data_IF_068693966133
#
_entry.id   IF_068693966133
#
_cell.length_a   1.000
_cell.length_b   1.000
_cell.length_c   1.000
_cell.angle_alpha   90.00
_cell.angle_beta   90.00
_cell.angle_gamma   90.00
#
_symmetry.space_group_name_H-M   'P 1'
#
loop_
_entity.id
_entity.type
_entity.pdbx_description
1 polymer ?
#
# COMPACT_ATOMS: atom_id res chain seq x y z
N UNK A 1 -26.66 -6.09 -13.79
CA UNK A 1 -26.09 -5.39 -14.65
C UNK A 1 -26.05 -5.35 -16.04
N UNK A 2 -26.31 -4.31 -16.83
CA UNK A 2 -25.87 -4.40 -18.04
C UNK A 2 -25.11 -5.17 -18.77
N UNK A 3 -25.57 -5.97 -20.10
CA UNK A 3 -25.03 -6.92 -20.96
C UNK A 3 -23.33 -6.11 -21.41
N UNK A 4 -24.04 -4.63 -21.58
CA UNK A 4 -22.59 -4.18 -21.84
C UNK A 4 -21.45 -3.74 -20.95
N UNK A 5 -21.91 -3.85 -19.48
CA UNK A 5 -20.96 -3.80 -18.61
C UNK A 5 -20.33 -4.89 -18.51
N UNK A 6 -20.82 -5.82 -18.53
CA UNK A 6 -20.10 -7.56 -18.89
C UNK A 6 -19.12 -7.52 -19.58
N UNK A 7 -19.22 -7.51 -20.96
CA UNK A 7 -18.74 -7.08 -22.08
C UNK A 7 -17.40 -6.57 -21.95
N UNK A 8 -17.66 -4.94 -21.81
CA UNK A 8 -16.40 -4.44 -21.39
C UNK A 8 -15.15 -5.05 -20.30
N UNK A 9 -16.06 -5.35 -19.45
CA UNK A 9 -14.91 -6.35 -17.81
C UNK A 9 -14.20 -7.03 -18.72
N UNK A 10 -14.58 -8.27 -19.05
CA UNK A 10 -14.43 -8.84 -20.50
C UNK A 10 -12.66 -8.90 -21.14
N UNK A 11 -13.29 -7.65 -22.05
CA UNK A 11 -12.31 -7.07 -22.74
C UNK A 11 -11.48 -6.25 -22.18
N UNK A 12 -11.43 -6.15 -20.99
CA UNK A 12 -10.21 -5.63 -20.44
C UNK A 12 -9.52 -6.42 -19.66
N UNK A 13 -9.77 -7.88 -19.34
CA UNK A 13 -9.56 -9.01 -19.06
C UNK A 13 -8.66 -10.02 -19.89
N UNK A 14 -9.09 -9.52 -21.22
CA UNK A 14 -8.24 -9.68 -22.21
C UNK A 14 -7.29 -9.12 -22.76
N UNK A 15 -7.28 -7.78 -22.63
CA UNK A 15 -6.37 -7.07 -22.95
C UNK A 15 -4.77 -6.87 -22.20
N UNK A 16 -5.41 -7.48 -20.70
CA UNK A 16 -4.71 -7.37 -19.99
C UNK A 16 -4.19 -8.76 -19.54
N UNK A 17 -3.99 -9.66 -20.74
CA UNK A 17 -3.82 -11.20 -20.86
C UNK A 17 -4.06 -11.61 -19.63
N UNK A 18 -5.17 -11.55 -18.87
CA UNK A 18 -5.43 -12.67 -18.09
C UNK A 18 -6.48 -13.54 -18.35
N UNK A 19 -7.36 -13.46 -19.54
CA UNK A 19 -7.85 -14.75 -19.96
C UNK A 19 -7.68 -14.62 -21.54
N UNK A 20 -8.07 -15.74 -22.12
CA UNK A 20 -8.40 -15.84 -23.65
C UNK A 20 -9.64 -16.36 -24.43
N UNK A 21 -10.16 -15.59 -24.92
CA UNK A 21 -11.94 -15.71 -25.39
C UNK A 21 -11.57 -16.38 -26.62
N UNK A 22 -12.23 -17.52 -26.64
CA UNK A 22 -12.34 -18.69 -27.22
C UNK A 22 -13.35 -18.60 -28.03
N UNK A 23 -14.61 -18.15 -28.60
CA UNK A 23 -15.48 -17.66 -28.97
C UNK A 23 -15.81 -19.24 -29.90
N UNK A 24 -17.10 -19.81 -29.57
CA UNK A 24 -17.86 -20.87 -30.08
C UNK A 24 -18.94 -19.91 -31.09
N UNK A 25 -19.41 -21.36 -32.37
CA UNK A 25 -20.16 -20.29 -32.96
C UNK A 25 -21.36 -20.21 -32.84
N UNK A 26 -21.87 -21.11 -31.63
CA UNK A 26 -23.21 -21.14 -30.94
C UNK A 26 -23.20 -19.89 -29.54
N UNK A 27 -21.93 -19.90 -29.35
CA UNK A 27 -21.72 -18.67 -27.74
C UNK A 27 -21.96 -19.69 -26.97
N UNK A 28 -21.99 -20.99 -27.07
CA UNK A 28 -21.93 -21.48 -25.52
C UNK A 28 -20.46 -22.21 -25.47
N UNK A 29 -19.92 -22.45 -23.98
CA UNK A 29 -19.23 -23.10 -23.93
C UNK A 29 -18.96 -24.51 -23.82
N UNK A 30 -18.18 -24.88 -24.66
CA UNK A 30 -18.04 -26.52 -24.84
C UNK A 30 -16.68 -26.48 -24.99
N UNK A 31 -16.21 -28.29 -24.82
CA UNK A 31 -14.33 -28.91 -25.11
C UNK A 31 -15.49 -30.26 -26.13
N UNK A 32 -14.80 -29.58 -27.44
CA UNK A 32 -14.76 -30.98 -28.44
C UNK A 32 -13.85 -32.29 -28.15
N UNK A 33 -13.61 -33.39 -27.81
CA UNK A 33 -12.96 -34.39 -27.53
C UNK A 33 -12.65 -34.99 -28.88
N UNK A 34 -11.34 -35.40 -29.52
CA UNK A 34 -11.24 -35.78 -30.76
C UNK A 34 -11.35 -37.61 -30.52
N UNK A 35 -11.33 -38.28 -31.23
CA UNK A 35 -11.04 -40.02 -31.14
C UNK A 35 -10.72 -40.56 -30.45
N UNK A 36 -9.19 -39.70 -29.56
CA UNK A 36 -8.75 -40.45 -28.65
C UNK A 36 -9.29 -39.99 -27.18
N UNK A 37 -10.29 -39.31 -27.61
CA UNK A 37 -10.49 -38.22 -25.60
C UNK A 37 -9.77 -37.30 -25.65
N UNK A 38 -8.82 -37.17 -25.76
CA UNK A 38 -8.18 -35.66 -25.74
C UNK A 38 -8.70 -34.52 -26.54
N UNK A 39 -9.19 -33.51 -25.63
CA UNK A 39 -9.76 -32.12 -25.93
C UNK A 39 -8.85 -31.50 -27.26
N UNK A 40 -10.02 -31.33 -28.28
CA UNK A 40 -9.20 -31.18 -29.69
C UNK A 40 -9.23 -29.65 -29.87
N UNK A 41 -10.74 -28.97 -29.07
CA UNK A 41 -11.28 -27.78 -29.60
C UNK A 41 -11.75 -27.48 -28.00
N UNK A 42 -11.21 -26.36 -27.38
CA UNK A 42 -12.08 -25.66 -26.23
C UNK A 42 -12.62 -24.35 -25.96
N UNK A 43 -13.99 -24.22 -26.86
CA UNK A 43 -14.53 -23.04 -26.71
C UNK A 43 -15.07 -22.31 -25.48
N UNK A 44 -14.77 -21.28 -24.95
CA UNK A 44 -15.28 -20.95 -23.81
C UNK A 44 -13.92 -19.51 -22.94
N UNK A 45 -13.85 -19.11 -21.58
CA UNK A 45 -12.30 -18.08 -21.33
C UNK A 45 -11.27 -19.67 -20.87
N UNK A 46 -10.06 -19.05 -21.32
CA UNK A 46 -9.13 -19.67 -21.24
C UNK A 46 -8.55 -18.78 -20.24
N UNK A 47 -8.47 -19.87 -19.27
CA UNK A 47 -7.26 -18.78 -17.61
C UNK A 47 -5.50 -19.16 -17.47
N UNK A 48 -5.36 -20.48 -18.22
CA UNK A 48 -3.84 -21.13 -18.53
C UNK A 48 -3.04 -19.78 -18.47
N UNK A 49 -3.39 -18.52 -19.08
CA UNK A 49 -2.52 -17.39 -18.87
C UNK A 49 -2.18 -16.81 -17.49
N UNK A 50 -3.26 -16.99 -16.23
CA UNK A 50 -3.30 -16.70 -15.09
C UNK A 50 -2.59 -17.66 -14.24
N UNK A 51 -2.63 -19.20 -14.57
CA UNK A 51 -1.71 -20.23 -13.54
C UNK A 51 -0.23 -20.22 -14.33
N UNK A 52 -0.13 -19.83 -15.90
CA UNK A 52 1.68 -19.62 -16.41
C UNK A 52 2.00 -18.48 -15.48
N UNK A 53 1.06 -17.33 -15.05
CA UNK A 53 1.98 -16.17 -14.24
C UNK A 53 1.59 -16.21 -13.10
N UNK A 54 1.60 -17.15 -12.42
CA UNK A 54 0.90 -17.04 -10.97
C UNK A 54 2.34 -17.10 -9.93
N UNK A 55 3.35 -17.13 -10.72
CA UNK A 55 4.43 -17.37 -9.77
C UNK A 55 4.71 -15.51 -9.75
N UNK A 56 4.37 -14.73 -11.02
CA UNK A 56 4.98 -13.28 -10.80
C UNK A 56 3.87 -12.73 -10.31
N UNK A 57 2.59 -13.26 -10.31
CA UNK A 57 1.16 -12.17 -9.56
C UNK A 57 1.59 -12.86 -8.01
N UNK A 58 1.97 -13.24 -7.54
CA UNK A 58 2.67 -14.03 -6.17
C UNK A 58 3.66 -12.79 -5.54
N UNK A 59 4.51 -12.71 -6.59
CA UNK A 59 5.59 -11.31 -6.14
C UNK A 59 5.04 -10.53 -6.66
N UNK A 60 4.60 -9.88 -7.12
CA UNK A 60 3.77 -8.77 -7.20
C UNK A 60 2.78 -8.21 -5.78
N UNK A 61 2.14 -9.24 -5.67
CA UNK A 61 1.60 -9.09 -4.75
C UNK A 61 2.52 -9.07 -3.32
N UNK A 62 3.06 -9.80 -2.79
CA UNK A 62 4.04 -9.43 -1.87
C UNK A 62 4.83 -8.41 -1.54
N UNK A 63 5.36 -8.01 -2.96
CA UNK A 63 5.69 -6.71 -2.94
C UNK A 63 4.71 -5.61 -2.66
N UNK A 64 3.27 -5.53 -2.83
CA UNK A 64 2.08 -4.69 -2.28
C UNK A 64 2.30 -4.69 -1.14
N UNK A 65 2.09 -5.47 -0.58
CA UNK A 65 2.00 -6.26 1.02
C UNK A 65 3.03 -5.68 1.85
N UNK A 66 4.52 -6.07 1.44
CA UNK A 66 5.51 -5.70 2.19
C UNK A 66 5.59 -4.11 2.25
N UNK A 67 5.08 -3.46 0.98
CA UNK A 67 5.12 -1.88 1.10
C UNK A 67 4.12 -1.51 2.06
N UNK A 68 2.98 -2.37 2.24
CA UNK A 68 2.05 -1.59 2.82
C UNK A 68 2.35 -1.42 4.08
N UNK A 69 2.87 -3.19 4.49
CA UNK A 69 3.59 -2.92 6.06
C UNK A 69 4.57 -2.40 5.91
N UNK A 70 5.36 -1.52 5.31
CA UNK A 70 6.37 -0.89 5.87
C UNK A 70 5.86 0.97 5.87
N UNK A 71 4.79 1.02 5.03
CA UNK A 71 4.43 2.45 5.60
C UNK A 71 3.41 2.35 6.54
N UNK A 72 2.71 1.43 6.96
CA UNK A 72 1.91 1.55 8.06
C UNK A 72 2.93 1.71 8.99
N UNK A 73 4.25 1.00 9.27
CA UNK A 73 4.86 0.91 10.15
C UNK A 73 5.60 2.51 10.75
N UNK A 74 6.17 3.18 9.32
CA UNK A 74 6.63 4.60 9.71
C UNK A 74 5.38 5.61 10.11
N UNK A 75 4.07 5.30 9.74
CA UNK A 75 2.82 5.75 10.38
C UNK A 75 2.52 5.61 11.57
N UNK A 76 2.77 4.67 12.03
CA UNK A 76 2.82 4.28 13.02
C UNK A 76 4.23 4.94 14.56
N UNK A 77 5.24 4.70 13.68
CA UNK A 77 6.27 5.60 14.51
C UNK A 77 6.04 7.38 14.57
N UNK A 78 5.74 7.61 13.06
CA UNK A 78 5.38 9.14 13.47
C UNK A 78 4.13 9.26 14.91
N UNK A 79 3.02 8.53 14.68
CA UNK A 79 1.70 8.29 15.21
C UNK A 79 2.58 8.60 17.09
N UNK A 80 3.53 7.55 17.42
CA UNK A 80 4.19 7.15 18.74
C UNK A 80 4.56 8.44 19.17
N UNK A 81 5.83 8.95 18.31
CA UNK A 81 6.80 10.17 18.12
C UNK A 81 5.90 11.61 18.66
N UNK A 82 5.20 11.60 18.12
CA UNK A 82 4.23 13.27 18.13
C UNK A 82 3.83 12.87 19.38
N UNK A 83 3.12 11.88 19.97
CA UNK A 83 2.73 12.12 21.38
C UNK A 83 3.66 11.76 22.38
N UNK A 84 4.81 11.46 22.24
CA UNK A 84 5.78 11.15 22.89
C UNK A 84 6.36 12.32 23.45
N UNK A 85 6.97 13.11 22.54
CA UNK A 85 7.41 14.84 22.66
C UNK A 85 6.22 15.64 23.20
N UNK A 86 4.77 15.56 22.65
CA UNK A 86 3.74 16.61 23.58
C UNK A 86 4.08 16.44 24.89
N UNK A 87 4.17 14.98 25.61
CA UNK A 87 4.36 14.89 26.71
C UNK A 87 5.43 15.18 27.31
N UNK A 88 6.98 14.53 26.51
CA UNK A 88 7.61 15.31 27.32
C UNK A 88 8.01 16.65 27.10
N UNK A 89 7.28 17.88 26.25
CA UNK A 89 7.37 19.06 26.53
C UNK A 89 6.59 19.50 27.95
N UNK A 90 5.40 18.78 27.69
CA UNK A 90 4.01 18.87 28.82
C UNK A 90 4.82 18.79 30.73
N UNK A 91 5.69 17.53 30.53
CA UNK A 91 6.20 17.44 32.12
C UNK A 91 7.25 18.01 32.20
N UNK A 92 8.33 18.62 30.92
CA UNK A 92 9.57 19.27 31.04
C UNK A 92 8.94 20.84 31.86
N UNK A 93 7.74 21.29 31.31
CA UNK A 93 7.43 22.72 31.71
C UNK A 93 6.76 22.93 33.36
N UNK A 94 6.00 21.20 33.52
CA UNK A 94 5.55 21.08 34.87
C UNK A 94 6.64 21.02 36.23
N UNK A 95 7.58 20.43 35.41
CA UNK A 95 8.63 19.99 36.59
C UNK A 95 9.73 21.60 36.42
N UNK A 96 9.56 22.40 35.51
CA UNK A 96 9.98 23.83 35.64
C UNK A 96 11.96 23.30 35.13
N UNK A 97 11.94 22.35 33.90
CA UNK A 97 13.16 21.98 33.50
C UNK A 97 13.82 23.27 32.83
N UNK A 98 15.57 24.26 33.09
CA UNK A 98 15.71 25.07 32.67
C UNK A 98 16.20 24.40 30.92
N UNK A 99 14.81 24.55 30.24
CA UNK A 99 15.25 24.57 28.49
C UNK A 99 14.06 25.62 27.53
N UNK A 100 14.83 25.83 26.57
CA UNK A 100 14.06 26.73 25.46
C UNK A 100 12.17 25.89 25.14
N UNK A 101 11.79 25.82 26.12
CA UNK A 101 10.40 24.76 25.89
C UNK A 101 9.57 25.66 24.60
N UNK A 102 9.82 26.72 24.51
CA UNK A 102 8.76 27.53 23.34
C UNK A 102 9.63 27.40 22.24
N UNK A 103 10.82 27.52 22.29
CA UNK A 103 11.31 26.71 20.12
C UNK A 103 11.09 25.61 20.40
N UNK A 104 11.02 24.61 21.05
CA UNK A 104 11.02 23.37 20.61
C UNK A 104 9.60 23.04 20.27
N UNK A 105 8.75 23.36 21.06
CA UNK A 105 6.72 23.48 20.71
C UNK A 105 6.84 24.02 19.14
N UNK A 106 7.68 25.28 18.79
CA UNK A 106 7.61 25.89 17.53
C UNK A 106 8.35 24.85 16.61
N UNK A 107 8.92 24.18 16.89
CA UNK A 107 9.64 23.63 16.15
C UNK A 107 8.90 22.36 15.47
N UNK A 108 8.49 21.58 16.82
CA UNK A 108 7.36 20.35 16.65
C UNK A 108 6.64 20.72 15.78
N UNK A 109 5.36 22.20 16.05
CA UNK A 109 4.57 22.76 15.30
C UNK A 109 4.67 22.53 13.83
N UNK A 110 5.64 23.33 13.18
CA UNK A 110 6.79 23.21 12.13
C UNK A 110 6.42 22.06 11.38
N UNK A 111 7.65 20.99 12.28
CA UNK A 111 7.48 19.54 11.18
C UNK A 111 5.99 18.97 11.14
N UNK A 112 5.33 18.97 12.16
CA UNK A 112 4.04 18.24 12.61
C UNK A 112 2.96 19.16 11.13
N UNK A 113 3.21 20.33 10.86
CA UNK A 113 2.81 21.38 9.91
C UNK A 113 2.65 20.66 8.15
N UNK A 114 3.72 19.92 8.08
CA UNK A 114 4.56 19.46 6.80
C UNK A 114 3.50 17.87 6.63
N UNK A 115 3.22 17.50 7.07
CA UNK A 115 2.40 15.71 7.77
C UNK A 115 1.46 15.85 6.56
N UNK A 116 1.53 15.30 5.49
CA UNK A 116 0.54 15.29 4.04
C UNK A 116 -0.62 14.29 4.32
N UNK A 117 -1.96 14.54 3.74
CA UNK A 117 -2.64 13.32 4.10
C UNK A 117 -2.86 11.84 3.56
N UNK A 118 -1.81 12.49 2.17
CA UNK A 118 -1.65 11.40 0.58
C UNK A 118 -0.10 12.24 0.65
N UNK A 119 0.89 11.24 0.67
CA UNK A 119 2.19 11.45 0.10
C UNK A 119 3.03 9.48 0.01
N UNK A 120 3.87 9.23 -0.75
CA UNK A 120 4.84 8.41 -0.86
C UNK A 120 5.44 8.07 0.57
N UNK A 121 5.60 6.62 0.94
CA UNK A 121 6.02 6.13 2.70
C UNK A 121 7.61 7.09 2.30
N UNK A 122 8.46 7.33 1.66
CA UNK A 122 9.71 8.22 1.26
C UNK A 122 9.44 9.64 2.22
N UNK A 123 8.16 10.16 2.11
CA UNK A 123 8.17 11.65 2.39
C UNK A 123 7.68 11.10 3.86
N UNK A 124 6.68 10.43 4.39
CA UNK A 124 6.63 10.07 5.99
C UNK A 124 8.00 9.40 6.57
N UNK A 125 8.89 8.96 5.60
CA UNK A 125 9.96 8.65 6.55
C UNK A 125 10.64 9.79 7.01
N UNK A 126 10.92 10.59 5.77
CA UNK A 126 11.76 12.19 5.87
C UNK A 126 11.13 12.70 7.50
N UNK A 127 9.82 13.02 7.28
CA UNK A 127 9.06 13.91 8.18
C UNK A 127 9.16 12.95 10.08
N UNK A 128 9.57 11.63 9.74
CA UNK A 128 9.49 10.59 10.97
C UNK A 128 10.93 10.69 11.34
N UNK A 129 12.33 10.68 10.61
CA UNK A 129 13.58 11.49 10.94
C UNK A 129 13.41 12.61 11.65
N UNK A 130 12.88 13.44 10.73
CA UNK A 130 13.10 15.20 11.52
C UNK A 130 12.51 14.99 12.94
N UNK A 131 10.96 14.40 13.02
CA UNK A 131 10.71 14.44 13.96
C UNK A 131 11.40 13.50 15.27
N UNK A 132 12.09 12.73 14.89
CA UNK A 132 13.17 11.89 15.78
C UNK A 132 13.92 12.65 16.31
N UNK A 133 14.98 13.56 15.56
CA UNK A 133 15.63 14.68 16.01
C UNK A 133 15.32 15.29 16.63
N UNK A 134 13.97 15.98 16.88
CA UNK A 134 13.55 16.71 18.09
C UNK A 134 13.19 15.98 18.68
N UNK A 135 12.93 14.77 18.89
CA UNK A 135 12.23 14.14 20.28
C UNK A 135 14.00 13.45 21.07
N UNK A 136 14.47 13.75 20.48
CA UNK A 136 16.56 13.27 20.92
C UNK A 136 16.85 14.75 21.54
N UNK A 137 16.66 15.65 20.62
CA UNK A 137 16.66 17.14 21.54
C UNK A 137 15.93 17.20 23.05
N UNK A 138 14.85 17.29 22.93
CA UNK A 138 13.68 17.01 23.79
C UNK A 138 14.14 16.12 25.24
N UNK A 139 14.69 14.55 24.64
CA UNK A 139 15.02 14.04 25.58
C UNK A 139 16.30 14.69 25.93
N UNK A 140 17.03 15.13 25.61
CA UNK A 140 18.63 15.27 26.45
C UNK A 140 18.19 16.72 27.24
N UNK A 141 17.42 17.68 26.46
CA UNK A 141 17.26 18.45 27.88
C UNK A 141 16.13 17.79 29.16
N UNK A 142 15.70 17.03 28.86
CA UNK A 142 14.74 16.66 30.30
C UNK A 142 15.90 15.39 31.21
N UNK A 143 17.12 15.41 30.51
CA UNK A 143 18.37 14.37 31.38
C UNK A 143 19.36 15.75 32.12
#
# INVERSE_FOLDING_TARGET
MPPTTLRRHLAVLVECGLIIRRDSPNGKRFARKGQGGEIEQAYGFDISPIVARAAEFKELAEAVRSEKKAFRLVKERLTICRRDIVKMIDAGIEEGVPANWGRVQQAYQAIVGQIPRTAPRQTFEAIAEELEGLWAEVREALE
#
